data_IF_142313150717
#
_entry.id   IF_142313150717
#
_cell.length_a   1.000
_cell.length_b   1.000
_cell.length_c   1.000
_cell.angle_alpha   90.00
_cell.angle_beta   90.00
_cell.angle_gamma   90.00
#
_symmetry.space_group_name_H-M   'P 1'
#
loop_
_entity.id
_entity.type
_entity.pdbx_description
1 polymer ?
#
# COMPACT_ATOMS: atom_id res chain seq x y z
N UNK A 1 -11.16 8.59 -6.80
CA UNK A 1 -11.60 8.16 -7.77
C UNK A 1 -12.41 6.53 -7.88
N UNK A 2 -11.02 6.12 -7.89
CA UNK A 2 -11.05 4.77 -8.05
C UNK A 2 -11.32 3.93 -6.55
N UNK A 3 -10.96 4.24 -6.13
CA UNK A 3 -10.77 3.77 -4.23
C UNK A 3 -12.34 3.45 -3.72
N UNK A 4 -12.69 4.64 -4.02
CA UNK A 4 -14.57 4.74 -3.48
C UNK A 4 -15.16 4.04 -4.87
N UNK A 5 -15.07 4.16 -5.64
CA UNK A 5 -15.76 2.85 -6.72
C UNK A 5 -15.72 1.42 -6.59
N UNK A 6 -14.23 1.25 -6.28
CA UNK A 6 -13.86 -0.18 -5.82
C UNK A 6 -14.59 -0.61 -4.47
N UNK A 7 -14.98 0.64 -3.30
CA UNK A 7 -15.73 0.31 -2.48
C UNK A 7 -16.99 -0.04 -2.40
N UNK A 8 -17.72 0.89 -3.67
CA UNK A 8 -19.11 0.63 -3.68
C UNK A 8 -19.61 -0.86 -4.20
N UNK A 9 -18.82 -0.83 -5.50
CA UNK A 9 -18.60 -2.48 -5.58
C UNK A 9 -18.38 -3.36 -4.92
N UNK A 10 -17.55 -3.57 -4.06
CA UNK A 10 -17.05 -4.51 -3.03
C UNK A 10 -17.99 -4.64 -1.82
N UNK A 11 -19.06 -3.44 -1.68
CA UNK A 11 -19.96 -3.31 -0.71
C UNK A 11 -21.65 -4.05 -1.03
N UNK A 12 -21.43 -4.09 -2.35
CA UNK A 12 -22.26 -5.15 -2.88
C UNK A 12 -22.30 -6.71 -2.50
N UNK A 13 -21.03 -7.11 -2.42
CA UNK A 13 -20.54 -8.52 -2.05
C UNK A 13 -20.41 -8.84 -0.85
N UNK A 14 -20.11 -7.59 -0.01
CA UNK A 14 -19.53 -7.40 1.61
C UNK A 14 -18.30 -8.01 1.67
N UNK A 15 -17.23 -7.64 0.94
CA UNK A 15 -16.09 -8.77 0.85
C UNK A 15 -15.13 -7.66 -0.24
N UNK A 16 -13.88 -7.69 0.29
CA UNK A 16 -12.96 -7.21 -0.63
C UNK A 16 -11.14 -7.02 0.10
N UNK A 17 -10.88 -6.72 -1.05
CA UNK A 17 -9.11 -5.81 0.11
C UNK A 17 -8.86 -4.96 -0.85
N UNK A 18 -8.58 -3.59 -0.48
CA UNK A 18 -7.80 -2.31 -1.06
C UNK A 18 -6.01 -2.76 -0.56
N UNK A 19 -5.32 -2.26 -1.25
CA UNK A 19 -4.21 -2.26 -1.16
C UNK A 19 -3.58 -1.13 -1.97
N UNK A 20 -3.36 0.07 -1.03
CA UNK A 20 -2.82 1.35 -1.39
C UNK A 20 -1.08 1.18 -1.43
N UNK A 21 -0.80 1.20 -3.08
CA UNK A 21 1.02 1.19 -3.06
C UNK A 21 1.22 2.87 -3.43
N UNK A 22 2.11 2.84 -3.22
CA UNK A 22 3.00 3.91 -3.17
C UNK A 22 4.05 3.70 -4.51
N UNK A 23 4.30 4.21 -5.48
CA UNK A 23 5.13 4.60 -6.62
C UNK A 23 5.93 5.19 -6.41
N UNK A 24 7.20 4.88 -6.50
CA UNK A 24 8.39 5.36 -6.29
C UNK A 24 9.28 5.56 -7.96
N UNK A 25 9.33 6.27 -8.22
CA UNK A 25 10.20 6.31 -9.86
C UNK A 25 11.87 6.26 -9.29
N UNK A 26 12.69 5.62 -10.19
CA UNK A 26 14.45 5.47 -10.05
C UNK A 26 14.73 7.04 -9.87
N UNK A 27 14.54 7.77 -10.39
CA UNK A 27 14.79 9.29 -9.92
C UNK A 27 13.95 10.62 -8.80
N UNK A 28 13.28 10.16 -8.45
CA UNK A 28 12.37 10.65 -6.98
C UNK A 28 13.22 10.52 -6.60
N UNK A 29 13.27 12.26 -5.68
CA UNK A 29 14.27 12.75 -4.69
C UNK A 29 13.33 12.26 -3.23
N UNK A 30 14.11 11.96 -2.11
CA UNK A 30 13.62 11.11 -0.53
C UNK A 30 12.36 12.04 -0.07
N UNK A 31 12.76 13.84 -0.37
CA UNK A 31 12.14 14.79 0.49
C UNK A 31 10.66 14.21 0.15
N UNK A 32 9.74 13.79 -1.10
CA UNK A 32 8.35 13.60 -1.42
C UNK A 32 7.84 12.19 -1.19
N UNK A 33 8.99 11.13 -0.93
CA UNK A 33 8.25 10.15 -0.43
C UNK A 33 7.57 10.29 1.32
N UNK A 34 8.50 10.79 2.22
CA UNK A 34 7.74 11.39 4.02
C UNK A 34 6.31 11.72 3.73
N UNK A 35 6.31 12.97 2.62
CA UNK A 35 4.82 13.65 2.15
C UNK A 35 3.28 12.33 1.45
N UNK A 36 3.90 11.66 0.86
CA UNK A 36 3.57 10.59 0.38
C UNK A 36 2.74 9.84 1.16
N UNK A 37 3.89 8.86 1.85
CA UNK A 37 3.90 8.16 3.16
C UNK A 37 2.78 8.78 4.37
N UNK A 38 2.97 9.81 4.46
CA UNK A 38 1.54 10.30 5.38
C UNK A 38 0.38 10.51 4.63
N UNK A 39 0.28 10.79 3.63
CA UNK A 39 -0.81 10.66 3.29
C UNK A 39 -1.36 9.28 2.75
N UNK A 40 -0.96 8.70 2.47
CA UNK A 40 -0.88 6.98 2.35
C UNK A 40 -1.38 6.48 3.58
N UNK A 41 -0.69 6.45 4.51
CA UNK A 41 -1.03 6.41 5.58
C UNK A 41 -2.36 6.39 6.24
N UNK A 42 -2.44 7.95 6.07
CA UNK A 42 -3.87 8.55 6.56
C UNK A 42 -4.96 8.28 5.79
N UNK A 43 -4.89 8.12 4.64
CA UNK A 43 -6.07 7.48 3.84
C UNK A 43 -6.28 5.68 4.39
N UNK A 44 -5.09 4.89 4.37
CA UNK A 44 -5.39 3.47 4.79
C UNK A 44 -6.42 3.43 6.08
N UNK A 45 -5.91 4.20 7.08
CA UNK A 45 -6.48 4.25 8.47
C UNK A 45 -8.19 4.71 8.39
N UNK A 46 -8.30 5.65 7.49
CA UNK A 46 -9.75 6.21 7.73
C UNK A 46 -10.54 5.34 6.39
N UNK A 47 -10.23 4.43 5.17
CA UNK A 47 -10.79 4.14 4.27
C UNK A 47 -10.72 2.30 5.18
N UNK A 48 -10.17 1.89 6.08
CA UNK A 48 -10.03 0.67 6.74
C UNK A 48 -10.99 0.74 8.12
N UNK A 49 -11.43 2.33 8.57
CA UNK A 49 -12.38 2.16 9.45
C UNK A 49 -13.88 2.40 9.17
N UNK A 50 -13.84 3.44 7.85
CA UNK A 50 -14.77 3.33 7.46
C UNK A 50 -15.35 1.93 6.53
N UNK A 51 -14.67 1.21 5.91
CA UNK A 51 -15.59 0.30 5.16
C UNK A 51 -15.03 -1.13 6.32
N UNK A 52 -14.96 -0.67 7.00
CA UNK A 52 -15.07 -2.27 8.01
C UNK A 52 -16.38 -2.84 8.37
N UNK A 53 -17.42 -2.21 8.47
CA UNK A 53 -18.80 -2.30 8.23
C UNK A 53 -19.17 -3.54 6.98
N UNK A 54 -18.36 -2.97 5.82
CA UNK A 54 -18.41 -3.83 4.92
C UNK A 54 -17.63 -5.06 4.95
N UNK A 55 -16.87 -5.11 5.97
CA UNK A 55 -16.19 -6.28 5.46
C UNK A 55 -15.23 -6.27 4.34
N UNK A 56 -14.92 -5.16 4.55
CA UNK A 56 -13.63 -4.31 3.12
C UNK A 56 -12.39 -4.01 3.99
N UNK A 57 -11.80 -4.79 3.84
CA UNK A 57 -10.14 -4.65 4.59
C UNK A 57 -9.44 -3.72 3.09
N UNK A 58 -8.34 -2.77 4.49
CA UNK A 58 -7.62 -2.16 3.66
C UNK A 58 -6.30 -2.19 3.85
N UNK A 59 -5.29 -1.96 2.97
CA UNK A 59 -3.63 -2.06 3.42
C UNK A 59 -3.18 -0.74 2.64
N UNK A 60 -1.60 -0.84 3.43
CA UNK A 60 -0.67 0.35 2.74
C UNK A 60 0.39 -0.58 2.41
N UNK A 61 1.29 -0.09 1.18
CA UNK A 61 2.28 -0.55 0.71
C UNK A 61 3.82 0.38 -0.01
N UNK A 62 4.56 0.79 1.11
CA UNK A 62 5.41 1.88 0.54
C UNK A 62 6.65 1.42 0.73
N UNK A 63 7.54 1.29 -1.31
CA UNK A 63 8.81 1.34 -1.44
C UNK A 63 9.71 1.89 -0.18
N UNK A 64 10.73 1.40 0.08
CA UNK A 64 11.99 1.99 0.95
C UNK A 64 12.96 1.32 0.42
N UNK A 65 14.24 2.51 -0.74
CA UNK A 65 15.21 2.30 -0.96
C UNK A 65 16.30 2.37 0.30
N UNK A 66 16.75 1.22 0.54
CA UNK A 66 17.96 1.73 1.24
C UNK A 66 19.26 2.52 1.17
N UNK A 67 20.01 3.27 2.06
CA UNK A 67 20.48 4.17 1.33
C UNK A 67 22.38 4.02 1.06
N UNK A 68 22.02 3.00 0.06
CA UNK A 68 23.44 1.84 -0.54
C UNK A 68 23.55 2.78 -2.20
N UNK A 69 24.67 3.35 -2.15
CA UNK A 69 24.90 4.04 -3.16
C UNK A 69 24.90 3.60 -4.98
N UNK A 70 23.98 3.02 -4.73
CA UNK A 70 24.15 2.31 -5.85
C UNK A 70 22.72 1.73 -6.89
N UNK A 71 22.00 3.11 -7.23
CA UNK A 71 20.90 3.47 -7.21
C UNK A 71 20.36 2.74 -8.54
N UNK A 72 21.18 2.08 -9.35
CA UNK A 72 20.91 1.02 -10.68
C UNK A 72 20.43 0.13 -10.70
N UNK A 73 20.42 -0.30 -9.71
CA UNK A 73 20.44 -1.94 -9.13
C UNK A 73 19.20 -2.80 -8.41
N UNK A 74 18.44 -1.93 -8.29
CA UNK A 74 17.72 -2.61 -7.06
C UNK A 74 15.99 -1.99 -7.28
N UNK A 75 15.59 -1.73 -8.36
CA UNK A 75 14.32 -2.05 -8.27
C UNK A 75 14.06 -3.22 -8.60
N UNK A 76 13.94 -4.04 -9.46
CA UNK A 76 13.78 -5.79 -9.16
C UNK A 76 13.42 -5.81 -8.10
N UNK A 77 14.14 -6.02 -6.80
CA UNK A 77 14.24 -6.14 -5.58
C UNK A 77 13.08 -5.50 -4.94
N UNK A 78 12.92 -4.50 -4.80
CA UNK A 78 11.42 -3.43 -4.52
C UNK A 78 10.37 -4.15 -5.25
N UNK A 79 10.40 -4.08 -6.57
CA UNK A 79 9.43 -5.09 -7.16
C UNK A 79 8.70 -6.13 -6.53
N UNK A 80 10.37 -7.21 -6.60
CA UNK A 80 9.62 -8.16 -5.63
C UNK A 80 8.98 -8.69 -4.18
N UNK A 81 9.33 -7.36 -3.55
CA UNK A 81 8.86 -7.33 -2.33
C UNK A 81 7.64 -6.48 -2.07
N UNK A 82 7.46 -5.56 -2.95
CA UNK A 82 6.44 -5.06 -2.76
C UNK A 82 4.92 -6.09 -3.80
N UNK A 83 5.27 -7.13 -4.44
CA UNK A 83 4.53 -8.15 -4.63
C UNK A 83 4.23 -8.58 -3.50
N UNK A 84 5.43 -9.58 -2.55
CA UNK A 84 5.30 -10.11 -1.20
C UNK A 84 4.30 -9.60 -0.69
N UNK A 85 4.84 -8.24 -0.47
CA UNK A 85 3.67 -8.15 0.86
C UNK A 85 2.22 -7.31 0.31
N UNK A 86 2.11 -7.24 -0.96
CA UNK A 86 0.99 -6.80 -1.11
C UNK A 86 0.09 -8.88 -1.17
N UNK A 87 0.97 -9.75 -1.30
CA UNK A 87 0.58 -11.09 -1.60
C UNK A 87 -0.06 -11.54 0.25
N UNK A 88 1.18 -10.98 0.84
CA UNK A 88 0.78 -11.00 2.67
C UNK A 88 -0.86 -10.48 3.06
N UNK A 89 -0.80 -8.97 2.34
CA UNK A 89 -1.83 -8.02 3.02
C UNK A 89 -3.42 -9.02 2.23
N UNK A 90 -3.02 -9.04 1.07
CA UNK A 90 -4.73 -9.89 0.69
C UNK A 90 -4.92 -11.20 1.21
N UNK A 91 -3.61 -12.44 1.63
CA UNK A 91 -3.95 -13.63 2.19
C UNK A 91 -4.35 -13.19 3.48
N UNK A 92 -3.80 -12.34 4.37
CA UNK A 92 -3.70 -12.03 5.63
C UNK A 92 -5.43 -11.73 6.21
N UNK A 93 -6.38 -12.35 6.75
CA UNK A 93 -7.57 -11.57 6.95
C UNK A 93 -7.77 -10.74 7.92
N UNK A 94 -6.76 -10.89 9.22
CA UNK A 94 -6.21 -9.77 10.41
C UNK A 94 -5.73 -8.40 10.11
N UNK A 95 -5.08 -8.08 8.12
CA UNK A 95 -4.33 -7.28 7.79
C UNK A 95 -5.52 -5.94 7.32
N UNK A 96 -5.58 -5.56 8.18
CA UNK A 96 -6.25 -3.42 7.93
C UNK A 96 -5.99 -3.06 8.56
N UNK A 97 -6.13 -1.44 8.09
CA UNK A 97 -5.77 -0.37 8.86
C UNK A 97 -4.60 0.05 8.92
N UNK A 98 -3.25 -1.09 8.41
CA UNK A 98 -1.78 -0.54 8.31
C UNK A 98 -1.09 -0.77 7.23
N UNK A 99 0.10 0.00 7.30
CA UNK A 99 0.96 -0.07 6.18
C UNK A 99 2.11 -0.95 6.29
N UNK A 100 3.09 -1.06 5.61
CA UNK A 100 3.96 -2.00 5.46
C UNK A 100 5.08 -1.24 4.87
N UNK A 101 6.34 -1.47 5.26
CA UNK A 101 7.67 -0.82 4.13
C UNK A 101 8.00 -2.53 3.15
N UNK A 102 8.41 -2.01 2.25
CA UNK A 102 8.88 -2.97 1.19
C UNK A 102 10.32 -2.45 1.23
N UNK A 103 11.07 -3.67 1.82
CA UNK A 103 12.35 -2.83 1.69
C UNK A 103 13.06 -4.08 1.05
N UNK A 104 14.50 -3.59 0.50
CA UNK A 104 15.49 -4.80 -0.28
C UNK A 104 16.73 -4.96 0.40
#
# INVERSE_FOLDING_TARGET
MFGQVAAERMSQSQSGVIVNVVAQEPDQYYSDLDNTTSMVTGFTKSWAKELKQHNIRVGGVIPVSSHSHHANGNWSQIQDELTRTTEYIVSNDYFSGRVVSAEA
#
